data_IF_683509652494
#
_entry.id   IF_683509652494
#
_cell.length_a   1.000
_cell.length_b   1.000
_cell.length_c   1.000
_cell.angle_alpha   90.00
_cell.angle_beta   90.00
_cell.angle_gamma   90.00
#
_symmetry.space_group_name_H-M   'P 1'
#
loop_
_entity.id
_entity.type
_entity.pdbx_description
1 polymer ?
#
# COMPACT_ATOMS: atom_id res chain seq x y z
N UNK A 1 8.38 22.65 -25.98
CA UNK A 1 8.88 22.30 -24.68
C UNK A 1 10.39 23.32 -25.69
N UNK A 2 10.97 24.13 -24.83
CA UNK A 2 11.82 25.13 -24.90
C UNK A 2 13.43 24.29 -25.33
N UNK A 3 14.21 24.49 -26.36
CA UNK A 3 15.56 23.53 -26.18
C UNK A 3 16.20 23.56 -25.57
N UNK A 4 15.70 24.57 -24.43
CA UNK A 4 17.39 24.32 -23.35
C UNK A 4 16.95 24.02 -22.31
N UNK A 5 15.77 22.75 -22.04
CA UNK A 5 14.84 22.21 -20.84
C UNK A 5 15.44 21.07 -20.66
N UNK A 6 16.12 21.58 -19.52
CA UNK A 6 16.62 19.68 -19.42
C UNK A 6 15.63 18.41 -18.66
N UNK A 7 15.95 17.38 -19.19
CA UNK A 7 14.50 16.48 -18.49
C UNK A 7 15.35 15.14 -18.13
N UNK A 8 14.89 15.20 -16.42
CA UNK A 8 15.22 13.91 -15.50
C UNK A 8 14.39 12.94 -15.15
N UNK A 9 15.00 11.85 -15.22
CA UNK A 9 13.61 10.80 -15.07
C UNK A 9 14.57 9.80 -13.69
N UNK A 10 13.47 10.01 -13.18
CA UNK A 10 13.95 9.33 -11.49
C UNK A 10 13.16 7.63 -11.16
N UNK A 11 13.50 6.59 -11.13
CA UNK A 11 12.96 5.84 -10.87
C UNK A 11 13.39 4.60 -10.06
N UNK A 12 12.37 3.36 -10.08
CA UNK A 12 12.98 1.94 -9.58
C UNK A 12 12.59 1.27 -10.30
N UNK A 13 13.42 0.67 -11.24
CA UNK A 13 13.21 -0.36 -12.50
C UNK A 13 12.72 -2.08 -11.34
N UNK A 14 12.92 -2.37 -10.51
CA UNK A 14 12.52 -3.44 -9.49
C UNK A 14 11.48 -3.46 -8.14
N UNK A 15 10.36 -2.26 -8.83
CA UNK A 15 9.25 -2.05 -8.41
C UNK A 15 8.25 -2.43 -9.21
N UNK A 16 6.96 -2.58 -9.13
CA UNK A 16 5.79 -2.88 -9.76
C UNK A 16 5.40 -1.96 -11.05
N UNK A 17 5.54 -2.34 -12.04
CA UNK A 17 4.97 -1.56 -13.55
C UNK A 17 3.94 -0.80 -13.40
N UNK A 18 3.99 0.15 -14.15
CA UNK A 18 2.72 1.25 -14.05
C UNK A 18 1.13 0.38 -14.93
N UNK A 19 0.63 0.91 -14.13
CA UNK A 19 -0.94 0.32 -14.35
C UNK A 19 -1.21 -0.25 -16.23
N UNK A 20 -0.78 1.52 -16.48
CA UNK A 20 -1.46 1.37 -17.76
C UNK A 20 -0.52 0.64 -18.65
N UNK A 21 -0.53 0.26 -20.18
CA UNK A 21 0.60 -0.30 -21.04
C UNK A 21 1.62 -0.07 -20.77
N UNK A 22 3.05 -0.83 -21.17
CA UNK A 22 4.58 -0.61 -21.50
C UNK A 22 5.20 -0.85 -20.06
N UNK A 23 6.56 -0.52 -20.29
CA UNK A 23 7.22 -0.76 -19.13
C UNK A 23 8.40 0.61 -19.70
N UNK A 24 8.09 2.21 -19.43
CA UNK A 24 8.79 3.35 -20.33
C UNK A 24 10.24 3.37 -19.14
N UNK A 25 10.13 3.20 -18.20
CA UNK A 25 11.45 3.10 -17.63
C UNK A 25 12.65 2.70 -17.85
N UNK A 26 12.25 0.86 -17.70
CA UNK A 26 12.76 0.37 -18.93
C UNK A 26 12.98 0.13 -19.78
N UNK A 27 12.69 0.74 -20.63
CA UNK A 27 12.54 0.64 -22.76
C UNK A 27 13.61 1.54 -22.48
N UNK A 28 13.26 2.84 -21.71
CA UNK A 28 14.24 3.97 -22.11
C UNK A 28 15.70 3.68 -21.48
N UNK A 29 15.71 2.96 -20.50
CA UNK A 29 17.11 1.91 -20.35
C UNK A 29 17.42 1.26 -21.09
N UNK A 30 16.95 0.41 -22.08
CA UNK A 30 17.52 -0.34 -22.70
C UNK A 30 17.42 0.00 -24.30
N UNK A 31 16.65 1.55 -24.27
CA UNK A 31 17.09 2.34 -25.56
C UNK A 31 18.74 3.00 -25.76
N UNK A 32 18.95 2.78 -24.08
CA UNK A 32 20.54 3.21 -23.80
C UNK A 32 20.83 5.04 -23.54
N UNK A 33 19.66 5.30 -23.49
CA UNK A 33 19.29 6.49 -22.83
C UNK A 33 20.91 6.68 -21.68
N UNK A 34 21.64 8.01 -21.46
CA UNK A 34 22.19 8.04 -20.44
C UNK A 34 21.54 7.86 -19.40
N UNK A 35 22.22 7.18 -18.18
CA UNK A 35 21.37 6.79 -17.21
C UNK A 35 22.91 6.38 -16.10
N UNK A 36 22.64 6.49 -14.91
CA UNK A 36 23.25 6.14 -13.31
C UNK A 36 22.71 5.26 -12.59
N UNK A 37 23.43 4.41 -12.19
CA UNK A 37 22.22 3.59 -11.32
C UNK A 37 23.02 3.77 -9.70
N UNK A 38 22.32 4.26 -8.89
CA UNK A 38 22.92 4.37 -7.73
C UNK A 38 22.87 2.65 -6.69
N UNK A 39 23.75 2.40 -6.82
CA UNK A 39 24.07 0.94 -6.08
C UNK A 39 25.14 1.00 -4.33
N UNK A 40 25.08 2.14 -4.46
CA UNK A 40 25.69 2.56 -2.48
C UNK A 40 24.82 2.36 -2.01
N UNK A 41 24.36 2.07 -0.79
CA UNK A 41 23.86 2.03 0.38
C UNK A 41 24.36 3.00 1.24
N UNK A 42 23.92 3.77 1.91
CA UNK A 42 23.91 4.65 2.87
C UNK A 42 24.44 4.22 4.32
N UNK A 43 25.09 3.89 5.27
CA UNK A 43 25.95 3.29 6.44
C UNK A 43 24.76 2.77 7.37
N UNK A 44 23.78 4.08 7.51
CA UNK A 44 22.52 4.11 8.52
C UNK A 44 21.68 2.91 7.73
N UNK A 45 21.66 2.86 6.78
CA UNK A 45 20.62 1.66 5.74
C UNK A 45 21.15 0.55 5.91
N UNK A 46 22.18 -0.04 6.23
CA UNK A 46 23.27 -1.11 6.25
C UNK A 46 22.73 -1.86 7.74
N UNK A 47 22.14 -1.26 8.77
CA UNK A 47 21.84 -1.61 9.78
C UNK A 47 20.57 -2.05 9.90
N UNK A 48 19.25 -1.80 8.88
CA UNK A 48 18.31 -2.27 9.06
C UNK A 48 18.20 -3.71 8.27
N UNK A 49 17.11 -4.35 8.48
CA UNK A 49 16.66 -5.51 8.16
C UNK A 49 15.58 -5.54 6.82
N UNK A 50 14.91 -4.23 7.02
CA UNK A 50 14.24 -3.64 5.64
C UNK A 50 14.86 -3.59 4.31
N UNK A 51 15.70 -2.89 4.27
CA UNK A 51 17.20 -2.77 3.16
C UNK A 51 18.06 -3.94 2.92
N UNK A 52 18.42 -4.47 3.84
CA UNK A 52 19.02 -5.91 3.53
C UNK A 52 17.92 -6.64 2.88
N UNK A 53 16.93 -7.04 3.23
CA UNK A 53 15.60 -8.13 2.71
C UNK A 53 15.19 -7.56 1.29
N UNK A 54 15.13 -5.92 1.29
CA UNK A 54 14.61 -5.67 -0.20
C UNK A 54 15.71 -6.30 -1.25
N UNK A 55 16.89 -5.52 -0.82
CA UNK A 55 17.84 -6.50 -1.92
C UNK A 55 18.20 -7.66 -1.81
N UNK A 56 18.08 -8.79 -0.89
CA UNK A 56 17.68 -9.77 -1.04
C UNK A 56 16.43 -10.68 -1.92
N UNK A 57 15.24 -9.85 -2.14
CA UNK A 57 14.48 -10.28 -2.34
C UNK A 57 14.23 -9.52 -3.94
N UNK A 58 15.20 -8.59 -4.47
CA UNK A 58 15.23 -8.54 -5.39
C UNK A 58 16.24 -9.79 -6.51
N UNK A 59 17.42 -9.71 -5.31
CA UNK A 59 17.91 -10.73 -6.44
C UNK A 59 17.37 -12.04 -6.34
N UNK A 60 16.43 -12.41 -5.66
CA UNK A 60 15.77 -13.64 -5.77
C UNK A 60 16.28 -14.44 -4.18
N UNK A 61 16.58 -14.18 -3.37
CA UNK A 61 17.70 -14.48 -2.10
C UNK A 61 16.80 -14.86 -1.41
N UNK A 62 16.59 -15.88 -0.10
CA UNK A 62 15.71 -15.87 1.11
C UNK A 62 15.95 -15.13 1.76
N UNK A 63 14.60 -14.23 2.25
CA UNK A 63 15.13 -13.27 3.23
C UNK A 63 15.35 -13.86 4.34
N UNK A 64 15.78 -12.76 5.03
CA UNK A 64 16.86 -12.93 6.71
C UNK A 64 15.87 -12.29 7.56
N UNK A 65 15.76 -13.01 8.49
CA UNK A 65 14.90 -13.10 9.87
C UNK A 65 16.37 -12.83 11.15
N UNK A 66 17.06 -11.70 11.44
CA UNK A 66 17.87 -12.21 12.63
C UNK A 66 17.45 -11.67 14.01
N UNK A 67 17.69 -12.20 14.95
CA UNK A 67 17.29 -11.81 16.73
C UNK A 67 18.37 -10.36 16.97
N UNK A 68 17.34 -9.96 17.46
CA UNK A 68 18.15 -8.72 18.05
C UNK A 68 17.74 -7.40 17.37
N UNK A 69 17.03 -7.78 16.33
CA UNK A 69 16.38 -6.63 15.27
C UNK A 69 14.88 -6.35 15.15
N UNK A 70 14.13 -5.55 14.99
CA UNK A 70 12.82 -4.74 15.49
C UNK A 70 12.49 -3.92 14.66
N UNK A 71 13.01 -4.00 12.60
CA UNK A 71 12.39 -3.01 12.35
C UNK A 71 11.29 -4.70 10.86
N UNK A 72 11.93 -5.91 10.81
CA UNK A 72 11.75 -7.03 10.18
C UNK A 72 10.90 -8.01 10.52
N UNK A 73 9.85 -8.51 10.49
CA UNK A 73 9.14 -9.63 11.01
C UNK A 73 8.71 -11.02 10.02
N UNK A 74 8.63 -12.07 10.02
CA UNK A 74 7.74 -12.53 10.04
C UNK A 74 7.05 -13.61 10.51
N UNK A 75 6.09 -13.73 10.43
CA UNK A 75 5.01 -14.60 11.36
C UNK A 75 4.42 -15.66 10.66
N UNK A 76 4.80 -17.32 10.43
CA UNK A 76 4.35 -18.26 9.93
C UNK A 76 2.68 -18.49 10.13
N UNK A 77 2.01 -18.23 9.38
CA UNK A 77 0.27 -19.13 9.54
C UNK A 77 0.00 -19.03 8.33
N UNK A 78 -1.26 -20.58 8.69
CA UNK A 78 -1.28 -21.17 7.35
C UNK A 78 -2.23 -20.68 6.93
N UNK A 79 -3.51 -20.56 8.26
CA UNK A 79 -5.34 -20.35 7.96
C UNK A 79 -5.47 -19.19 7.69
N UNK A 80 -6.19 -18.89 6.53
CA UNK A 80 -6.33 -17.51 6.47
C UNK A 80 -7.10 -16.75 7.50
N UNK A 81 -8.15 -17.36 8.12
CA UNK A 81 -9.28 -16.58 9.34
C UNK A 81 -7.71 -16.31 10.31
N UNK A 82 -7.19 -17.21 10.78
CA UNK A 82 -6.09 -16.90 11.82
C UNK A 82 -5.08 -15.80 11.56
N UNK A 83 -5.00 -15.83 10.18
CA UNK A 83 -4.04 -14.59 9.54
C UNK A 83 -4.85 -13.36 9.61
N UNK A 84 -5.90 -12.92 8.80
CA UNK A 84 -6.65 -12.02 9.25
C UNK A 84 -6.41 -11.68 10.52
N UNK A 85 -7.03 -12.76 11.52
CA UNK A 85 -7.19 -12.34 13.01
C UNK A 85 -5.71 -11.95 13.53
N UNK A 86 -4.60 -12.47 13.10
CA UNK A 86 -3.44 -11.80 13.44
C UNK A 86 -3.26 -10.45 13.06
N UNK A 87 -3.41 -9.63 11.59
CA UNK A 87 -3.40 -8.97 11.33
C UNK A 87 -3.91 -7.65 11.96
N UNK A 88 -5.00 -8.23 12.12
CA UNK A 88 -5.89 -7.26 13.07
C UNK A 88 -5.65 -7.18 14.70
N UNK A 89 -5.24 -7.92 15.26
CA UNK A 89 -4.06 -8.35 16.50
C UNK A 89 -3.24 -6.94 16.81
N UNK A 90 -2.56 -7.51 15.44
CA UNK A 90 -0.74 -6.34 15.16
C UNK A 90 -1.09 -4.92 15.39
N UNK A 91 -2.57 -4.60 14.04
CA UNK A 91 -3.05 -3.46 14.11
C UNK A 91 -3.80 -2.92 15.23
N UNK A 92 -4.29 -3.51 15.98
CA UNK A 92 -4.65 -2.94 17.45
C UNK A 92 -3.74 -2.95 18.53
N UNK A 93 -2.82 -3.55 18.45
CA UNK A 93 -1.43 -3.69 19.50
C UNK A 93 -0.91 -2.33 19.35
N UNK A 94 -0.16 -2.32 17.40
CA UNK A 94 0.24 -1.08 17.83
C UNK A 94 -0.26 0.21 18.04
N UNK A 95 -1.40 0.10 17.57
CA UNK A 95 -2.24 1.65 17.67
C UNK A 95 -2.42 1.98 19.09
N UNK A 96 -2.86 0.76 20.26
CA UNK A 96 -2.67 0.41 21.60
C UNK A 96 -1.42 0.99 22.10
N UNK A 97 -0.30 0.98 21.76
CA UNK A 97 1.16 1.17 21.91
C UNK A 97 1.04 2.84 21.77
N UNK A 98 0.24 3.92 20.82
CA UNK A 98 0.14 5.01 20.71
C UNK A 98 1.00 5.27 19.57
N UNK A 99 0.57 4.30 18.31
CA UNK A 99 0.92 4.88 16.60
C UNK A 99 -0.30 5.15 16.18
N UNK A 100 0.02 6.08 15.58
CA UNK A 100 -0.81 6.88 14.80
C UNK A 100 -1.70 5.80 13.70
N UNK A 101 -2.77 5.56 13.47
CA UNK A 101 -3.47 4.59 12.52
C UNK A 101 -2.68 5.01 11.33
N UNK A 102 -2.21 6.23 10.67
CA UNK A 102 -1.99 7.31 9.79
C UNK A 102 -0.82 6.07 9.11
N UNK A 103 0.14 6.36 10.34
CA UNK A 103 1.39 5.57 10.37
C UNK A 103 1.56 3.87 9.57
N UNK A 104 0.58 3.25 9.66
CA UNK A 104 0.19 1.70 9.74
C UNK A 104 -0.60 1.38 8.89
N UNK A 105 0.24 0.77 8.13
CA UNK A 105 -0.52 0.52 6.37
C UNK A 105 -0.68 -1.44 6.24
N UNK A 106 -1.62 -1.82 6.32
CA UNK A 106 -1.87 -2.96 5.72
C UNK A 106 -1.91 -3.05 4.29
N UNK A 107 -1.17 -3.50 3.47
CA UNK A 107 -0.83 -4.28 2.25
C UNK A 107 -1.31 -5.54 1.88
N UNK A 108 -2.68 -5.53 0.86
CA UNK A 108 -2.54 -6.54 0.62
C UNK A 108 -2.67 -6.49 -0.87
N UNK A 109 -2.30 -8.17 -1.23
CA UNK A 109 -1.83 -8.08 -3.01
C UNK A 109 -2.83 -8.47 -3.72
N UNK A 110 -4.38 -8.43 -3.32
CA UNK A 110 -5.56 -8.18 -3.98
C UNK A 110 -7.03 -7.94 -2.87
N UNK A 111 -7.75 -7.65 -3.64
CA UNK A 111 -9.12 -7.08 -2.81
C UNK A 111 -10.33 -7.61 -2.91
N UNK A 112 -10.23 -8.82 -3.42
CA UNK A 112 -11.44 -9.75 -3.09
C UNK A 112 -11.50 -11.11 -2.84
N UNK A 113 -10.39 -11.62 -1.97
CA UNK A 113 -10.76 -12.36 -1.09
C UNK A 113 -10.40 -12.60 -0.08
N UNK A 114 -10.64 -13.65 1.06
CA UNK A 114 -10.39 -13.55 2.85
C UNK A 114 -9.16 -12.82 3.25
N UNK A 115 -8.35 -12.43 2.97
CA UNK A 115 -6.95 -11.92 2.99
C UNK A 115 -7.27 -10.26 2.21
N UNK A 116 -8.11 -10.23 1.48
CA UNK A 116 -7.99 -9.29 0.36
C UNK A 116 -8.58 -7.90 1.18
N UNK A 117 -8.37 -6.97 0.42
CA UNK A 117 -8.69 -5.40 1.03
C UNK A 117 -10.17 -5.55 1.23
N UNK A 118 -11.04 -5.46 0.32
CA UNK A 118 -12.37 -5.47 1.10
C UNK A 118 -13.06 -6.48 2.47
N UNK A 119 -12.28 -7.46 2.60
CA UNK A 119 -12.57 -8.07 3.93
C UNK A 119 -11.45 -7.67 5.22
N UNK A 120 -10.33 -7.18 4.64
CA UNK A 120 -9.45 -6.41 5.93
C UNK A 120 -9.94 -4.95 6.36
N UNK A 121 -10.63 -4.28 5.13
CA UNK A 121 -10.86 -2.86 5.82
C UNK A 121 -12.13 -3.32 6.63
N UNK A 122 -13.18 -4.05 6.59
CA UNK A 122 -14.34 -4.39 7.16
C UNK A 122 -13.94 -5.07 8.91
N UNK A 123 -13.00 -5.73 8.73
CA UNK A 123 -12.60 -6.16 10.09
C UNK A 123 -11.83 -5.50 10.97
N UNK A 124 -10.68 -4.87 10.23
CA UNK A 124 -10.25 -3.67 10.86
C UNK A 124 -10.82 -2.28 11.51
N UNK A 125 -12.05 -1.66 10.51
CA UNK A 125 -13.30 -1.01 11.04
C UNK A 125 -13.62 -0.75 12.44
N UNK A 126 -13.99 -2.76 12.29
CA UNK A 126 -15.10 -3.10 13.48
C UNK A 126 -14.20 -3.61 14.79
N UNK A 127 -12.63 -3.61 14.65
CA UNK A 127 -11.84 -3.68 15.68
C UNK A 127 -11.41 -2.18 16.05
N UNK A 128 -11.17 -1.25 15.54
CA UNK A 128 -10.20 -0.48 15.70
C UNK A 128 -11.49 0.94 15.74
N UNK A 129 -12.62 0.89 15.37
CA UNK A 129 -13.77 1.90 15.17
C UNK A 129 -15.17 1.03 15.21
N UNK A 130 -15.55 0.39 16.07
CA UNK A 130 -16.70 0.07 16.40
C UNK A 130 -17.70 0.64 16.17
N UNK A 131 -18.91 0.44 16.01
CA UNK A 131 -20.45 1.07 15.72
C UNK A 131 -20.41 1.99 17.05
N UNK A 132 -20.67 2.94 17.16
CA UNK A 132 -21.26 3.53 18.75
C UNK A 132 -22.62 4.15 18.18
N UNK A 133 -23.66 4.19 18.68
CA UNK A 133 -25.08 5.16 18.40
C UNK A 133 -24.63 6.73 18.51
N UNK A 134 -24.02 7.08 19.58
CA UNK A 134 -23.65 8.69 19.27
C UNK A 134 -22.78 9.04 18.08
N UNK A 135 -21.85 8.33 17.33
CA UNK A 135 -21.09 8.62 16.46
C UNK A 135 -21.65 8.34 15.11
N UNK A 136 -21.77 9.55 14.53
CA UNK A 136 -22.61 9.10 13.08
C UNK A 136 -21.74 8.48 11.95
N UNK A 137 -22.60 7.37 11.10
CA UNK A 137 -22.44 6.62 10.03
C UNK A 137 -23.13 7.02 9.11
N UNK A 138 -22.43 6.76 7.65
CA UNK A 138 -23.21 6.47 6.20
C UNK A 138 -22.83 5.84 5.64
N UNK A 139 -23.19 5.34 4.87
CA UNK A 139 -23.53 3.96 3.63
C UNK A 139 -23.88 4.68 2.69
N UNK A 140 -22.49 3.96 1.70
CA UNK A 140 -22.71 4.15 0.38
C UNK A 140 -21.74 2.83 -0.60
N UNK A 141 -22.54 1.89 -1.48
CA UNK A 141 -22.31 0.95 -2.11
C UNK A 141 -21.85 -0.04 -1.49
N UNK A 142 -22.18 -0.44 -0.65
CA UNK A 142 -21.71 -1.38 0.84
C UNK A 142 -20.19 -1.18 1.56
N UNK A 143 -20.18 0.32 1.39
CA UNK A 143 -19.24 0.59 2.63
C UNK A 143 -19.65 1.69 3.30
N UNK A 144 -19.66 1.28 4.83
CA UNK A 144 -19.74 1.79 5.80
C UNK A 144 -18.65 2.81 6.16
N UNK A 145 -19.04 3.99 6.28
CA UNK A 145 -18.07 5.54 7.02
C UNK A 145 -18.83 6.22 8.14
N UNK A 146 -17.67 6.00 8.98
CA UNK A 146 -17.76 6.51 10.93
C UNK A 146 -16.79 7.37 10.72
N UNK A 147 -17.05 8.14 11.89
CA UNK A 147 -16.31 9.50 12.37
C UNK A 147 -14.75 8.70 12.85
N UNK A 148 -13.95 9.15 12.46
CA UNK A 148 -12.56 8.36 12.80
C UNK A 148 -11.89 7.51 12.09
N UNK A 149 -12.50 7.16 10.79
CA UNK A 149 -12.48 5.95 9.67
C UNK A 149 -11.17 6.56 9.05
N UNK A 150 -9.68 5.98 8.79
CA UNK A 150 -8.92 5.98 7.59
C UNK A 150 -9.41 5.31 5.92
N UNK A 151 -9.52 6.79 5.34
CA UNK A 151 -9.97 6.84 4.26
C UNK A 151 -9.42 7.15 3.02
N UNK A 152 -9.20 6.70 1.65
CA UNK A 152 -8.27 7.39 0.46
C UNK A 152 -9.15 7.83 -0.25
N UNK A 153 -8.81 8.89 -0.84
CA UNK A 153 -9.07 9.06 -2.16
C UNK A 153 -8.90 8.77 -3.86
N UNK A 154 -10.06 8.28 -4.69
CA UNK A 154 -10.11 7.03 -5.53
C UNK A 154 -9.60 7.86 -7.16
N UNK A 155 -9.96 9.27 -7.03
CA UNK A 155 -9.98 10.12 -8.26
C UNK A 155 -9.58 11.38 -7.76
N UNK A 156 -8.85 11.77 -9.00
CA UNK A 156 -8.46 13.44 -8.41
C UNK A 156 -9.90 14.54 -8.69
N UNK A 157 -9.69 15.15 -7.84
CA UNK A 157 -10.87 16.28 -7.67
C UNK A 157 -10.07 17.29 -7.48
N UNK A 158 -10.03 18.35 -8.83
CA UNK A 158 -9.51 19.84 -8.69
C UNK A 158 -9.89 20.58 -8.00
N UNK A 159 -10.97 20.85 -8.02
CA UNK A 159 -11.74 21.55 -7.32
C UNK A 159 -11.32 21.70 -5.73
N UNK A 160 -11.52 20.24 -5.25
CA UNK A 160 -11.19 20.31 -3.87
C UNK A 160 -9.63 19.83 -3.40
N UNK A 161 -8.68 20.02 -4.74
CA UNK A 161 -7.31 19.64 -4.71
C UNK A 161 -7.17 18.32 -3.95
N UNK A 162 -8.00 17.15 -4.07
CA UNK A 162 -7.62 15.98 -3.45
C UNK A 162 -6.96 14.98 -4.55
N UNK A 163 -6.48 14.18 -4.45
CA UNK A 163 -5.70 13.52 -5.51
C UNK A 163 -6.08 12.26 -5.16
N UNK A 164 -6.09 11.62 -6.41
CA UNK A 164 -6.16 9.69 -6.15
C UNK A 164 -4.93 9.28 -5.60
N UNK A 165 -5.48 8.44 -4.22
CA UNK A 165 -4.15 7.89 -3.60
C UNK A 165 -4.14 8.63 -2.44
N UNK A 166 -4.55 9.97 -1.93
CA UNK A 166 -4.60 10.61 -0.67
C UNK A 166 -4.98 10.03 0.03
N UNK A 167 -4.62 10.15 1.37
CA UNK A 167 -5.02 9.15 2.62
C UNK A 167 -5.30 10.51 3.78
N UNK A 168 -6.86 9.93 4.49
CA UNK A 168 -7.48 11.02 5.21
C UNK A 168 -7.87 10.16 6.42
N UNK A 169 -8.61 11.21 7.28
CA UNK A 169 -9.51 10.31 8.60
C UNK A 169 -10.83 11.50 8.72
N UNK A 170 -12.09 10.36 8.37
CA UNK A 170 -13.41 10.89 8.54
C UNK A 170 -13.39 12.06 9.93
N UNK A 171 -13.01 13.11 9.75
CA UNK A 171 -13.26 13.92 11.21
C UNK A 171 -14.66 14.58 11.58
N UNK A 172 -15.76 14.59 10.73
CA UNK A 172 -16.87 14.45 11.43
C UNK A 172 -18.07 14.44 10.30
N UNK A 173 -19.26 14.20 10.66
CA UNK A 173 -20.27 13.87 9.80
C UNK A 173 -21.65 14.17 9.90
N UNK A 174 -22.28 14.89 9.37
CA UNK A 174 -23.59 15.11 9.50
C UNK A 174 -24.26 14.04 8.71
N UNK A 175 -25.50 13.62 9.74
CA UNK A 175 -26.56 12.11 9.44
C UNK A 175 -27.78 12.47 9.77
N UNK A 176 -28.51 13.75 9.95
CA UNK A 176 -29.83 14.07 10.33
C UNK A 176 -31.08 14.08 9.45
N UNK A 177 -32.21 14.18 9.64
CA UNK A 177 -33.30 14.40 9.14
C UNK A 177 -33.31 15.19 8.10
N UNK A 178 -32.70 16.01 7.38
CA UNK A 178 -32.64 17.07 6.94
C UNK A 178 -32.44 16.70 5.24
N UNK A 179 -32.09 15.77 4.34
CA UNK A 179 -31.09 15.24 3.70
C UNK A 179 -30.22 15.85 3.60
N UNK A 180 -29.50 17.01 3.89
CA UNK A 180 -28.33 17.61 4.05
C UNK A 180 -26.87 16.34 4.89
N UNK A 181 -26.46 15.31 4.14
CA UNK A 181 -26.25 14.05 4.42
C UNK A 181 -24.42 14.71 4.13
N UNK A 182 -23.38 14.53 4.60
CA UNK A 182 -21.84 15.25 4.23
C UNK A 182 -21.27 14.19 5.56
N UNK A 183 -19.64 13.96 5.24
CA UNK A 183 -18.80 14.24 6.18
C UNK A 183 -17.57 15.32 5.87
N UNK A 184 -16.92 15.23 6.29
CA UNK A 184 -15.74 15.70 6.42
C UNK A 184 -14.14 15.22 6.65
N UNK A 185 -13.43 14.65 5.58
CA UNK A 185 -12.36 13.72 5.68
C UNK A 185 -11.32 15.52 6.16
N UNK A 186 -10.13 15.20 7.07
CA UNK A 186 -8.61 15.51 7.27
C UNK A 186 -7.97 14.56 6.43
N UNK A 187 -7.11 15.65 5.32
CA UNK A 187 -5.91 15.11 4.71
C UNK A 187 -4.94 16.12 5.64
N UNK A 188 -3.72 15.70 6.21
CA UNK A 188 -2.69 16.33 6.88
C UNK A 188 -3.21 17.49 7.28
N UNK A 189 -3.30 18.46 7.41
CA UNK A 189 -4.02 19.28 7.89
C UNK A 189 -5.19 20.47 7.57
N UNK A 190 -5.47 19.77 6.20
CA UNK A 190 -6.84 20.12 5.42
C UNK A 190 -8.19 19.39 5.82
N UNK A 191 -9.39 19.99 6.37
CA UNK A 191 -10.32 19.62 6.05
C UNK A 191 -11.49 19.85 4.46
N UNK A 192 -11.53 18.54 3.85
CA UNK A 192 -12.65 18.21 2.78
C UNK A 192 -13.88 17.83 2.82
N UNK A 193 -14.71 18.77 2.24
CA UNK A 193 -16.13 18.45 2.52
C UNK A 193 -17.07 17.74 1.51
N UNK A 194 -17.81 16.31 1.53
CA UNK A 194 -17.86 15.62 0.47
C UNK A 194 -19.58 15.37 1.33
N UNK A 195 -20.54 15.71 0.30
CA UNK A 195 -21.94 15.14 0.09
C UNK A 195 -21.70 13.57 0.05
N UNK A 196 -23.16 13.37 0.10
CA UNK A 196 -23.08 11.78 -0.09
C UNK A 196 -23.13 11.14 -1.27
N UNK A 197 -23.12 11.91 -2.53
CA UNK A 197 -23.14 11.62 -4.02
C UNK A 197 -21.60 11.14 -4.27
N UNK A 198 -20.72 12.35 -3.09
CA UNK A 198 -19.00 11.98 -3.62
C UNK A 198 -18.10 10.98 -3.00
N UNK A 199 -19.17 10.09 -2.15
CA UNK A 199 -18.75 9.28 -1.41
C UNK A 199 -18.42 8.39 -2.40
N UNK A 200 -18.52 8.24 -3.53
CA UNK A 200 -18.13 6.82 -4.89
C UNK A 200 -16.84 7.16 -4.93
N UNK A 201 -16.04 8.39 -4.62
CA UNK A 201 -14.65 9.08 -5.05
C UNK A 201 -14.00 8.61 -3.88
N UNK A 202 -14.20 7.84 -2.82
CA UNK A 202 -13.64 7.23 -1.07
C UNK A 202 -14.13 5.82 -0.88
N UNK A 203 -12.81 5.78 -0.58
CA UNK A 203 -13.26 4.08 0.04
C UNK A 203 -12.27 3.93 1.22
N UNK A 204 -12.78 3.14 2.24
CA UNK A 204 -11.74 2.50 3.61
C UNK A 204 -10.28 2.32 3.36
N UNK A 205 -9.54 2.60 4.00
CA UNK A 205 -8.35 2.76 3.79
C UNK A 205 -6.95 2.31 5.06
N UNK A 206 -7.92 1.51 5.68
CA UNK A 206 -7.22 0.18 7.28
C UNK A 206 -5.78 -0.76 6.35
N UNK A 207 -6.55 -1.07 5.12
CA UNK A 207 -5.77 -1.96 3.89
C UNK A 207 -6.33 -1.12 2.46
N UNK A 208 -5.01 -1.50 1.52
CA UNK A 208 -4.81 -0.93 0.07
C UNK A 208 -4.14 -2.05 -0.42
N UNK A 209 -3.97 -1.50 -1.70
CA UNK A 209 -3.39 -2.86 -2.40
C UNK A 209 -2.10 -2.14 -2.29
N UNK A 210 -1.25 -3.12 -2.71
CA UNK A 210 0.00 -2.84 -2.85
C UNK A 210 0.31 -1.62 -3.97
N UNK A 211 -0.37 -1.76 -5.21
CA UNK A 211 -0.36 -0.89 -6.51
C UNK A 211 -1.28 0.50 -5.95
N UNK A 212 -1.93 0.41 -4.81
CA UNK A 212 -1.81 1.52 -4.41
C UNK A 212 -1.39 2.23 -3.34
N UNK A 213 -0.41 1.68 -2.84
CA UNK A 213 0.71 2.30 -2.40
C UNK A 213 1.50 3.14 -2.70
N UNK A 214 1.98 2.71 -4.30
CA UNK A 214 3.28 2.94 -5.06
C UNK A 214 3.16 4.72 -5.17
N UNK A 215 4.61 5.10 -4.18
CA UNK A 215 4.37 6.53 -4.15
C UNK A 215 4.70 6.78 -2.49
N UNK A 216 3.63 6.50 -1.76
CA UNK A 216 3.59 6.34 -0.46
C UNK A 216 4.70 5.52 0.33
N UNK A 217 4.71 5.73 1.47
CA UNK A 217 5.75 5.67 2.45
C UNK A 217 5.00 5.10 4.06
N UNK A 218 4.79 4.84 4.82
CA UNK A 218 4.22 4.28 6.12
C UNK A 218 5.32 4.08 6.80
N UNK A 219 5.65 4.00 8.08
CA UNK A 219 6.15 3.93 9.74
C UNK A 219 6.10 2.33 9.60
N UNK A 220 4.94 1.50 9.43
CA UNK A 220 4.41 0.37 9.54
C UNK A 220 4.35 -0.87 8.80
N UNK A 221 4.34 -1.52 7.69
CA UNK A 221 3.85 -1.56 7.10
C UNK A 221 3.35 -3.51 7.15
N UNK A 222 2.22 -3.72 7.42
CA UNK A 222 1.50 -5.53 7.14
C UNK A 222 1.04 -5.87 5.84
N UNK A 223 1.73 -6.85 5.85
CA UNK A 223 1.55 -7.95 4.47
C UNK A 223 1.21 -9.01 4.38
N UNK A 224 0.15 -9.61 4.41
CA UNK A 224 -0.29 -11.07 4.38
C UNK A 224 0.39 -11.62 2.71
N UNK A 225 1.16 -12.67 3.13
CA UNK A 225 1.84 -13.51 2.35
C UNK A 225 0.62 -14.92 2.19
N UNK A 226 0.05 -15.22 1.38
CA UNK A 226 -0.44 -16.39 1.32
C UNK A 226 -0.93 -16.96 -0.17
N UNK A 227 -0.87 -18.40 -0.37
CA UNK A 227 -1.30 -18.91 -0.99
C UNK A 227 -2.73 -18.38 -1.93
N UNK A 228 -3.93 -18.09 -0.96
CA UNK A 228 -4.48 -17.33 -1.95
C UNK A 228 -4.56 -16.22 -2.89
N UNK A 229 -3.46 -15.51 -2.33
CA UNK A 229 -2.82 -14.83 -3.72
C UNK A 229 -1.97 -15.34 -5.19
N UNK A 230 -1.82 -16.65 -5.11
CA UNK A 230 -1.04 -17.38 -5.99
C UNK A 230 -0.96 -16.42 -7.20
N UNK A 231 -1.90 -16.11 -7.83
CA UNK A 231 -1.89 -15.38 -9.28
C UNK A 231 -0.63 -14.00 -8.97
N UNK A 232 -0.87 -13.61 -8.35
CA UNK A 232 -0.20 -12.18 -7.70
C UNK A 232 1.38 -12.37 -6.92
N UNK A 233 1.72 -13.32 -6.09
CA UNK A 233 3.05 -13.76 -5.72
C UNK A 233 4.07 -13.70 -7.03
N UNK A 234 4.35 -12.61 -7.07
CA UNK A 234 5.75 -11.96 -7.35
C UNK A 234 6.89 -11.31 -7.18
N UNK A 235 7.98 -11.57 -7.45
CA UNK A 235 8.90 -10.73 -6.70
C UNK A 235 9.01 -9.41 -6.26
N UNK A 236 8.69 -8.53 -7.68
CA UNK A 236 8.20 -7.19 -7.37
C UNK A 236 7.40 -6.70 -6.52
N UNK A 237 6.41 -7.78 -6.12
CA UNK A 237 5.46 -6.81 -5.54
C UNK A 237 5.33 -7.03 -3.72
N UNK A 238 6.51 -8.37 -3.44
CA UNK A 238 7.23 -8.64 -2.34
C UNK A 238 7.95 -7.17 -2.28
N UNK A 239 8.73 -6.74 -2.98
CA UNK A 239 9.99 -6.08 -2.97
C UNK A 239 9.04 -4.73 -2.97
N UNK A 240 8.27 -4.13 -3.62
CA UNK A 240 7.67 -3.13 -3.49
C UNK A 240 6.74 -2.76 -1.97
N UNK A 241 6.71 -3.77 -1.44
CA UNK A 241 5.53 -3.84 -0.43
C UNK A 241 6.56 -3.50 0.66
N UNK A 242 7.81 -4.32 0.72
CA UNK A 242 8.48 -3.81 2.07
C UNK A 242 9.12 -2.43 1.49
N UNK A 243 9.16 -1.89 0.59
CA UNK A 243 10.13 -0.71 0.08
C UNK A 243 9.06 0.69 0.90
N UNK A 244 7.28 -0.34 0.87
CA UNK A 244 6.46 1.06 1.59
C UNK A 244 6.71 1.13 2.59
N UNK A 245 7.88 0.40 3.73
CA UNK A 245 8.09 0.75 4.98
C UNK A 245 9.12 1.46 5.44
N UNK A 246 9.04 2.53 6.12
CA UNK A 246 10.55 2.99 6.44
C UNK A 246 10.87 2.80 8.09
N UNK A 247 10.04 2.11 8.80
CA UNK A 247 10.85 1.95 10.36
C UNK A 247 10.46 0.21 10.75
N UNK A 248 9.52 -0.26 10.18
CA UNK A 248 8.90 -2.25 10.52
C UNK A 248 8.02 -2.62 9.16
N UNK A 249 8.48 -3.36 9.24
CA UNK A 249 7.54 -4.85 7.95
C UNK A 249 7.59 -5.66 8.86
N UNK A 250 6.06 -6.20 8.50
CA UNK A 250 5.56 -7.44 9.24
C UNK A 250 4.97 -8.21 7.80
N UNK A 251 5.70 -9.46 7.16
CA UNK A 251 4.80 -9.96 6.63
C UNK A 251 4.22 -11.73 7.58
N UNK A 252 3.25 -11.65 7.08
CA UNK A 252 2.29 -12.49 7.80
C UNK A 252 1.85 -13.60 6.67
N UNK A 253 2.35 -15.22 7.24
CA UNK A 253 2.01 -15.90 5.99
C UNK A 253 2.83 -17.11 5.77
N UNK A 254 2.92 -17.96 4.85
CA UNK A 254 3.50 -19.03 4.66
C UNK A 254 5.06 -18.96 4.18
N UNK A 255 5.64 -19.42 4.71
CA UNK A 255 6.97 -20.01 4.19
C UNK A 255 7.01 -20.40 2.21
N UNK A 256 6.16 -20.82 1.98
CA UNK A 256 6.13 -21.59 1.13
C UNK A 256 5.40 -20.24 -0.33
N UNK A 257 4.56 -19.56 -0.05
CA UNK A 257 3.87 -18.39 -0.46
C UNK A 257 5.17 -17.62 -0.55
N UNK A 258 5.58 -17.40 0.22
CA UNK A 258 6.87 -16.60 0.18
C UNK A 258 7.97 -16.73 -0.43
N UNK A 259 8.56 -18.01 -0.93
CA UNK A 259 9.40 -18.73 -1.60
C UNK A 259 8.88 -18.38 -2.94
N UNK A 260 7.46 -19.26 -3.16
CA UNK A 260 6.44 -19.01 -4.61
C UNK A 260 7.00 -17.53 -4.92
N UNK A 261 6.68 -16.48 -4.01
CA UNK A 261 7.23 -15.19 -4.54
C UNK A 261 8.14 -14.58 -5.04
N UNK A 262 9.03 -14.70 -4.11
CA UNK A 262 10.36 -14.44 -4.60
C UNK A 262 11.43 -15.00 -5.49
N UNK A 263 11.28 -16.53 -5.59
CA UNK A 263 11.71 -16.74 -6.71
C UNK A 263 10.98 -16.88 -8.46
N UNK A 264 9.88 -16.20 -8.37
CA UNK A 264 8.93 -15.60 -9.48
C UNK A 264 9.51 -14.35 -10.00
N UNK A 265 10.50 -14.43 -10.60
CA UNK A 265 10.84 -13.20 -11.59
C UNK A 265 10.20 -13.54 -12.63
N UNK A 266 8.83 -13.91 -12.54
CA UNK A 266 8.24 -13.25 -13.91
C UNK A 266 7.73 -12.08 -14.32
N UNK A 267 8.88 -10.82 -14.34
CA UNK A 267 8.60 -9.54 -14.96
C UNK A 267 7.25 -9.72 -15.94
N UNK A 268 6.11 -9.17 -15.94
CA UNK A 268 5.18 -9.17 -16.79
C UNK A 268 6.11 -8.95 -18.51
N UNK A 269 6.33 -9.88 -19.59
CA UNK A 269 6.65 -9.54 -19.94
C UNK A 269 5.87 -8.24 -21.16
N UNK A 270 6.12 -7.18 -21.48
CA UNK A 270 5.10 -6.34 -21.72
C UNK A 270 4.96 -6.52 -23.50
N UNK A 271 4.57 -6.61 -24.22
CA UNK A 271 4.87 -6.34 -25.62
C UNK A 271 4.80 -4.88 -25.89
N UNK A 272 6.06 -4.30 -26.33
CA UNK A 272 6.32 -2.47 -26.17
C UNK A 272 7.48 -2.89 -27.56
N UNK A 273 7.62 -1.76 -27.91
CA UNK A 273 8.31 -1.14 -29.19
C UNK A 273 9.10 -0.10 -28.55
N UNK A 274 8.83 0.58 -27.73
CA UNK A 274 9.58 2.01 -26.97
C UNK A 274 10.94 1.85 -27.26
N UNK A 275 11.94 1.01 -27.14
CA UNK A 275 13.26 0.80 -27.26
C UNK A 275 13.47 0.94 -28.39
N UNK A 276 12.84 -0.17 -29.34
CA UNK A 276 13.43 0.05 -30.72
C UNK A 276 13.05 1.34 -31.38
N UNK A 277 11.87 2.28 -31.14
CA UNK A 277 11.70 2.91 -31.67
C UNK A 277 12.34 4.58 -30.92
N UNK A 278 12.98 4.49 -29.93
CA UNK A 278 14.21 5.40 -29.28
C UNK A 278 15.38 5.23 -29.69
N UNK A 279 15.91 4.18 -29.63
CA UNK A 279 17.10 3.72 -30.47
C UNK A 279 17.08 3.25 -31.96
#
# INVERSE_FOLDING_TARGET
VDEATSLVFIGDTDQLPSVGPGNVLREILAAGIPSVRLTEIFRQAHQSQIVVNAHRCNRGESLEFKEGKDDFFFIQEEDNQQLVKGIVQIVVRLVGEGNPIEDIQVLSPMKKTEVGVESLNNVLQGALNPYHPLKGQMEKKNIVYRVGDKVMQLVNNYDKEVFNGDIGIIYQMETGEQDNHWLEVLYEDRRVKYSKEELDELTLAYAITVHKSQGSEYQVVIMPVSTQHYIMLARNLIYTGITRARSKVILLGTTKALSIAIKNNKVVQRNSKLASRIG
#
